data_IF_359423991444
#
_entry.id   IF_359423991444
#
_cell.length_a   1.000
_cell.length_b   1.000
_cell.length_c   1.000
_cell.angle_alpha   90.00
_cell.angle_beta   90.00
_cell.angle_gamma   90.00
#
_symmetry.space_group_name_H-M   'P 1'
#
loop_
_entity.id
_entity.type
_entity.pdbx_description
1 polymer ?
#
# COMPACT_ATOMS: atom_id res chain seq x y z
N UNK A 1 13.73 8.49 3.24
CA UNK A 1 12.35 8.72 2.68
C UNK A 1 12.29 8.63 1.24
N UNK A 2 12.95 9.02 0.71
CA UNK A 2 13.56 8.76 -1.33
C UNK A 2 13.87 7.20 -1.37
N UNK A 3 13.93 6.29 -0.75
CA UNK A 3 14.68 4.95 -1.01
C UNK A 3 13.42 4.36 -1.08
N UNK A 4 12.72 4.32 -0.09
CA UNK A 4 11.68 3.63 0.26
C UNK A 4 10.44 3.30 -1.13
N UNK A 5 10.26 4.78 -1.64
CA UNK A 5 9.90 5.39 -3.05
C UNK A 5 10.27 4.36 -4.17
N UNK A 6 11.93 4.80 -4.54
CA UNK A 6 12.64 4.00 -5.52
C UNK A 6 12.42 2.25 -5.61
N UNK A 7 12.55 2.27 -4.35
CA UNK A 7 12.31 0.11 -4.11
C UNK A 7 11.08 0.07 -4.58
N UNK A 8 10.59 0.39 -4.39
CA UNK A 8 8.61 0.47 -5.13
C UNK A 8 8.40 0.65 -6.58
N UNK A 9 9.28 1.90 -7.32
CA UNK A 9 9.16 2.65 -8.08
C UNK A 9 10.15 1.68 -9.59
N UNK A 10 11.36 1.52 -8.40
CA UNK A 10 12.16 0.56 -9.78
C UNK A 10 12.27 -1.13 -9.07
N UNK A 11 11.54 -2.06 -8.03
CA UNK A 11 10.78 -3.28 -7.79
C UNK A 11 9.95 -3.61 -8.52
N UNK A 12 9.04 -2.81 -7.87
CA UNK A 12 7.40 -3.71 -8.19
C UNK A 12 7.11 -2.81 -9.43
N UNK A 13 6.97 -1.72 -9.88
CA UNK A 13 6.44 -1.11 -10.93
C UNK A 13 7.28 -1.35 -12.41
N UNK A 14 8.57 -1.58 -12.54
CA UNK A 14 8.95 -1.90 -13.19
C UNK A 14 9.01 -3.62 -13.43
N UNK A 15 9.17 -4.47 -12.38
CA UNK A 15 9.91 -5.76 -12.88
C UNK A 15 8.65 -6.13 -11.28
N UNK A 16 7.25 -6.94 -11.33
CA UNK A 16 6.64 -7.14 -10.90
C UNK A 16 7.16 -8.96 -10.12
N UNK A 17 7.58 -9.39 -11.29
CA UNK A 17 8.27 -10.54 -11.38
C UNK A 17 9.28 -10.85 -10.15
N UNK A 18 9.77 -9.62 -9.97
CA UNK A 18 11.42 -10.06 -9.32
C UNK A 18 11.03 -9.51 -7.76
N UNK A 19 10.10 -8.66 -8.00
CA UNK A 19 9.42 -8.25 -6.46
C UNK A 19 8.52 -9.40 -5.51
N UNK A 20 8.35 -10.64 -6.63
CA UNK A 20 7.54 -11.64 -6.26
C UNK A 20 8.73 -12.63 -5.66
N UNK A 21 9.66 -12.89 -6.30
CA UNK A 21 10.56 -13.45 -5.61
C UNK A 21 11.33 -13.44 -4.65
N UNK A 22 11.69 -11.79 -4.53
CA UNK A 22 12.79 -11.36 -3.88
C UNK A 22 11.95 -10.68 -1.84
N UNK A 23 10.44 -10.11 -2.35
CA UNK A 23 9.86 -9.54 -1.95
C UNK A 23 9.99 -8.21 -1.69
N UNK A 24 9.95 -7.30 -0.46
CA UNK A 24 9.27 -5.87 -0.76
C UNK A 24 10.46 -5.55 0.49
N UNK A 25 11.27 -4.57 0.69
CA UNK A 25 11.99 -4.23 1.47
C UNK A 25 11.73 -2.39 1.85
N UNK A 26 10.63 -2.23 2.78
CA UNK A 26 9.77 -0.94 2.44
C UNK A 26 9.87 -0.17 4.42
N UNK A 27 10.04 0.79 4.94
CA UNK A 27 10.35 1.28 6.24
C UNK A 27 11.32 0.38 7.28
N UNK A 28 12.47 -0.23 6.46
CA UNK A 28 13.39 -0.69 7.20
C UNK A 28 12.85 -1.98 7.61
N UNK A 29 11.79 -3.00 7.02
CA UNK A 29 11.14 -3.99 7.00
C UNK A 29 11.24 -4.80 5.81
N UNK A 30 11.22 -6.17 5.89
CA UNK A 30 11.04 -6.78 4.93
C UNK A 30 9.59 -7.60 4.96
N UNK A 31 8.93 -7.30 3.64
CA UNK A 31 7.79 -8.47 3.61
C UNK A 31 7.85 -8.91 2.41
N UNK A 32 7.21 -10.53 2.97
CA UNK A 32 7.39 -11.31 1.98
C UNK A 32 6.06 -11.24 1.37
N UNK A 33 6.17 -10.86 0.11
CA UNK A 33 5.11 -11.61 -1.10
C UNK A 33 4.11 -12.33 -1.23
N UNK A 34 3.23 -11.60 -1.11
CA UNK A 34 1.85 -12.91 -0.94
C UNK A 34 1.66 -12.56 -2.40
N UNK A 35 1.22 -11.45 -3.44
CA UNK A 35 0.74 -11.09 -4.66
C UNK A 35 1.47 -10.30 -5.17
N UNK A 36 2.20 -10.16 -6.43
CA UNK A 36 2.68 -8.93 -6.99
C UNK A 36 2.39 -9.68 -8.72
N UNK A 37 1.28 -8.84 -9.54
CA UNK A 37 1.29 -8.64 -10.70
C UNK A 37 1.33 -7.45 -11.32
N UNK A 38 0.89 -6.66 -12.75
CA UNK A 38 0.81 -5.94 -13.19
C UNK A 38 0.35 -4.49 -12.55
N UNK A 39 -0.52 -4.85 -11.78
CA UNK A 39 -1.66 -3.84 -11.22
C UNK A 39 -1.41 -3.62 -9.54
N UNK A 40 -1.22 -4.68 -9.21
CA UNK A 40 -1.01 -4.68 -7.37
C UNK A 40 -0.22 -5.54 -6.94
N UNK A 41 0.37 -5.12 -5.47
CA UNK A 41 1.12 -5.89 -4.88
C UNK A 41 1.02 -5.77 -3.50
N UNK A 42 0.78 -7.33 -2.88
CA UNK A 42 0.59 -7.42 -1.27
C UNK A 42 1.35 -7.95 -1.13
N UNK A 43 2.03 -6.94 0.27
CA UNK A 43 3.13 -8.01 0.91
C UNK A 43 3.01 -8.23 2.18
N UNK A 44 3.17 -8.82 3.49
CA UNK A 44 2.76 -9.24 4.74
C UNK A 44 4.01 -9.49 5.59
N UNK A 45 4.17 -8.55 6.80
CA UNK A 45 5.21 -9.07 7.56
C UNK A 45 4.97 -9.36 9.05
N UNK A 46 4.64 -10.57 9.26
CA UNK A 46 3.39 -11.13 10.56
C UNK A 46 2.12 -10.40 10.38
N UNK A 47 2.19 -9.65 11.61
CA UNK A 47 0.65 -8.75 11.70
C UNK A 47 0.49 -7.58 11.22
N UNK A 48 1.38 -7.29 10.17
CA UNK A 48 1.44 -6.24 9.54
C UNK A 48 1.55 -6.29 7.72
N UNK A 49 1.22 -5.41 6.67
CA UNK A 49 1.41 -5.53 5.31
C UNK A 49 1.08 -4.24 4.72
N UNK A 50 1.57 -4.25 3.87
CA UNK A 50 1.90 -3.18 2.60
C UNK A 50 0.95 -3.86 1.20
N UNK A 51 0.13 -3.17 0.87
CA UNK A 51 -0.57 -2.97 -0.30
C UNK A 51 -0.73 -2.07 -1.30
N UNK A 52 -0.19 -2.16 -2.69
CA UNK A 52 0.07 -1.40 -3.94
C UNK A 52 -0.83 -1.40 -4.43
N UNK A 53 -1.17 -0.10 -5.42
CA UNK A 53 -1.98 -0.24 -6.20
C UNK A 53 -1.29 0.48 -7.44
N UNK A 54 -1.06 -0.25 -8.55
CA UNK A 54 -0.56 0.61 -9.70
C UNK A 54 -1.57 0.89 -10.65
N UNK A 55 -1.79 2.55 -10.55
CA UNK A 55 -2.72 3.04 -11.50
C UNK A 55 -1.88 3.59 -12.73
N UNK A 56 -1.89 4.61 -13.87
CA UNK A 56 -1.69 5.08 -15.21
C UNK A 56 -0.39 5.78 -14.63
N UNK A 57 -0.42 7.15 -13.41
CA UNK A 57 0.24 8.26 -13.10
C UNK A 57 0.48 7.94 -11.70
N UNK A 58 0.18 6.96 -11.10
CA UNK A 58 0.88 6.98 -9.74
C UNK A 58 0.13 5.43 -9.06
N UNK A 59 0.94 5.24 -7.81
CA UNK A 59 0.94 4.36 -7.10
C UNK A 59 0.49 4.83 -6.00
N UNK A 60 -0.92 4.00 -5.57
CA UNK A 60 -1.60 3.97 -4.11
C UNK A 60 -1.16 2.71 -3.04
N UNK A 61 -0.09 2.90 -2.14
CA UNK A 61 0.65 2.43 -1.21
C UNK A 61 -0.09 2.97 0.07
N UNK A 62 -0.78 1.48 0.80
CA UNK A 62 -1.48 1.28 1.86
C UNK A 62 -0.76 0.77 2.87
N UNK A 63 -1.16 0.68 4.20
CA UNK A 63 -0.18 -0.19 5.13
C UNK A 63 -1.18 -0.73 5.98
N UNK A 64 -1.06 -1.70 6.46
CA UNK A 64 -1.85 -2.14 7.57
C UNK A 64 -1.30 -2.77 8.89
N UNK A 65 -1.91 -2.55 10.14
CA UNK A 65 -1.33 -2.91 11.46
C UNK A 65 -2.10 -4.00 11.98
N UNK A 66 -1.29 -4.19 13.13
CA UNK A 66 -2.29 -5.51 13.84
C UNK A 66 -3.57 -5.20 14.48
N UNK A 67 -4.09 -5.48 14.44
CA UNK A 67 -5.78 -4.94 15.01
C UNK A 67 -6.16 -5.09 13.56
N UNK A 68 -5.65 -4.29 12.97
CA UNK A 68 -6.91 -4.53 11.62
C UNK A 68 -6.92 -5.59 10.24
N UNK A 69 -8.01 -5.50 9.77
CA UNK A 69 -8.32 -7.09 9.21
C UNK A 69 -7.47 -6.21 7.28
N UNK A 70 -6.64 -7.65 6.73
CA UNK A 70 -6.02 -7.31 5.75
C UNK A 70 -6.67 -6.96 4.59
N UNK A 71 -8.28 -7.80 4.23
CA UNK A 71 -9.19 -7.39 3.39
C UNK A 71 -9.65 -6.38 3.09
N UNK A 72 -9.57 -5.75 4.80
CA UNK A 72 -10.69 -4.19 4.23
C UNK A 72 -9.46 -3.43 3.53
N UNK A 73 -8.02 -3.19 4.06
CA UNK A 73 -7.03 -2.64 3.63
C UNK A 73 -7.01 -2.45 1.89
N UNK A 74 -6.56 -4.15 1.47
CA UNK A 74 -7.06 -4.33 0.11
C UNK A 74 -7.96 -3.96 -0.57
N UNK A 75 -9.36 -3.75 0.00
CA UNK A 75 -10.38 -3.74 -0.80
C UNK A 75 -10.77 -1.94 -0.71
N UNK A 76 -9.95 -1.05 0.30
CA UNK A 76 -10.05 0.12 0.28
C UNK A 76 -9.29 0.56 -0.66
N UNK A 77 -7.99 0.36 -0.86
CA UNK A 77 -7.10 0.77 -1.95
C UNK A 77 -7.52 0.03 -2.97
N UNK A 78 -7.60 -0.81 -3.03
CA UNK A 78 -8.42 -1.10 -4.93
C UNK A 78 -9.22 -0.17 -5.73
N UNK A 79 -10.58 0.12 -4.91
CA UNK A 79 -11.25 0.98 -4.91
C UNK A 79 -11.28 2.09 -5.25
N UNK A 80 -10.47 2.69 -4.07
CA UNK A 80 -9.38 4.40 -4.22
C UNK A 80 -8.60 4.07 -5.46
N UNK A 81 -8.02 3.19 -6.20
CA UNK A 81 -6.99 3.48 -7.34
C UNK A 81 -7.77 3.01 -8.35
N UNK A 82 -9.18 2.29 -8.36
CA UNK A 82 -10.20 2.76 -9.45
C UNK A 82 -11.13 4.01 -9.38
N UNK A 83 -11.10 5.13 -8.32
CA UNK A 83 -11.98 6.37 -8.58
C UNK A 83 -10.85 7.21 -8.94
N UNK A 84 -9.41 7.22 -8.56
CA UNK A 84 -7.79 8.17 -8.31
C UNK A 84 -7.86 8.34 -9.90
N UNK A 85 -8.10 7.22 -11.02
CA UNK A 85 -7.51 6.84 -12.28
C UNK A 85 -8.78 7.69 -12.96
N UNK A 86 -9.93 7.76 -13.00
CA UNK A 86 -10.84 8.51 -13.74
C UNK A 86 -11.03 10.17 -13.29
N UNK A 87 -10.89 10.23 -11.97
CA UNK A 87 -10.78 11.62 -11.50
C UNK A 87 -9.71 12.43 -11.29
N UNK A 88 -8.65 12.07 -11.77
CA UNK A 88 -7.51 12.99 -11.66
C UNK A 88 -6.92 13.72 -12.99
N UNK A 89 -7.72 13.06 -13.91
CA UNK A 89 -7.88 13.78 -15.30
C UNK A 89 -7.92 15.20 -15.43
N UNK A 90 -8.34 15.52 -14.21
CA UNK A 90 -8.68 17.17 -14.12
C UNK A 90 -8.00 17.62 -13.16
N UNK A 91 -6.81 17.32 -12.74
CA UNK A 91 -6.21 18.28 -11.22
C UNK A 91 -4.48 16.96 -10.85
N UNK A 92 -3.63 16.96 -10.89
CA UNK A 92 -2.45 16.04 -10.71
C UNK A 92 -1.94 16.99 -9.03
N UNK A 93 -2.53 16.31 -8.65
CA UNK A 93 -2.23 16.47 -7.03
C UNK A 93 -1.53 15.01 -5.87
N UNK A 94 -0.77 14.90 -5.79
CA UNK A 94 -0.61 13.47 -4.88
C UNK A 94 -1.26 13.49 -4.02
N UNK A 95 -2.00 12.27 -3.79
CA UNK A 95 -2.74 11.79 -2.99
C UNK A 95 -1.64 11.04 -1.53
N UNK A 96 -1.63 11.38 -0.46
CA UNK A 96 -0.82 10.61 0.57
C UNK A 96 -2.26 10.41 1.15
N UNK A 97 -2.76 8.69 1.22
CA UNK A 97 -3.75 8.20 1.90
C UNK A 97 -2.78 7.61 3.25
N UNK A 98 -2.47 8.29 4.01
CA UNK A 98 -2.41 8.13 5.38
C UNK A 98 -3.84 7.31 6.04
N UNK A 99 -3.77 6.17 6.15
CA UNK A 99 -5.31 5.33 6.83
C UNK A 99 -5.01 5.12 8.34
N UNK A 100 -4.35 6.26 9.04
CA UNK A 100 -4.46 6.43 10.49
C UNK A 100 -6.35 6.73 10.70
N UNK A 101 -7.13 5.44 10.85
CA UNK A 101 -8.12 5.63 11.92
C UNK A 101 -8.06 5.57 13.04
N UNK A 102 -8.23 6.70 13.30
CA UNK A 102 -9.15 7.28 14.97
C UNK A 102 -8.69 6.08 15.98
N UNK A 103 -8.04 6.40 16.87
CA UNK A 103 -8.04 5.96 18.05
C UNK A 103 -9.43 6.61 19.21
N UNK A 104 -10.27 5.78 18.68
CA UNK A 104 -11.14 5.78 19.70
C UNK A 104 -11.21 5.78 21.19
N UNK A 105 -10.83 7.00 21.82
CA UNK A 105 -10.76 7.05 23.32
C UNK A 105 -11.59 6.78 23.89
N UNK A 106 -12.09 5.33 24.12
CA UNK A 106 -12.67 4.68 25.45
C UNK A 106 -12.09 4.82 26.70
N UNK A 107 -11.32 6.04 27.54
CA UNK A 107 -11.32 6.00 29.11
C UNK A 107 -12.93 5.06 29.34
N UNK A 108 -13.13 4.73 30.93
CA UNK A 108 -13.22 4.35 31.84
C UNK A 108 -12.51 3.59 32.65
N UNK A 109 -11.82 4.23 33.71
CA UNK A 109 -12.00 5.32 34.65
C UNK A 109 -12.85 4.16 36.08
N UNK A 110 -12.20 4.09 37.09
CA UNK A 110 -12.81 3.71 38.57
C UNK A 110 -12.76 2.08 38.58
#
# INVERSE_FOLDING_TARGET
>A
MPHDVRTLVNGFAKNPLQTRREGLYFKEKDYKCIRADDYSLYAKNENTGVVVVKTHLYLLVATYTEGMYPSVCVEATEKLGKFVSPCLSLFPMAVRSDCQSLRANTNHGG
#
